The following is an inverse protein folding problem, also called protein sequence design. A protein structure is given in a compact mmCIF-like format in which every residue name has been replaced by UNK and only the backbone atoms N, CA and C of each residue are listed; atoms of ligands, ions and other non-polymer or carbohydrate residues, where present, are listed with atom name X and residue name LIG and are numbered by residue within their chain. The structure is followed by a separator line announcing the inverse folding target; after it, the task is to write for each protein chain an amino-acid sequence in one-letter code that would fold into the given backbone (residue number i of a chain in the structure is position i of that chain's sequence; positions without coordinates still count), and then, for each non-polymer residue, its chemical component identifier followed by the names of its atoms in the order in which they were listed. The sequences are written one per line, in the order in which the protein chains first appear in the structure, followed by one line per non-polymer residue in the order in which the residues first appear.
data_IF_864516838343
#
_entry.id   IF_864516838343
#
_cell.length_a   1.000
_cell.length_b   1.000
_cell.length_c   1.000
_cell.angle_alpha   90.00
_cell.angle_beta   90.00
_cell.angle_gamma   90.00
#
_symmetry.space_group_name_H-M   'P 1'
#
loop_
_entity.id
_entity.type
_entity.pdbx_description
1 polymer ?
#
# COMPACT_ATOMS: atom_id res chain seq x y z
N UNK A 1 -8.93 -22.58 5.88
CA UNK A 1 -9.49 -21.75 5.40
C UNK A 1 -9.27 -20.11 5.32
N UNK A 2 -9.11 -19.30 5.03
CA UNK A 2 -8.61 -18.22 5.09
C UNK A 2 -9.45 -17.11 5.83
N UNK A 3 -8.94 -16.69 6.95
CA UNK A 3 -10.11 -15.55 8.01
C UNK A 3 -9.77 -14.49 7.92
N UNK A 4 -11.00 -13.61 7.48
CA UNK A 4 -11.63 -12.56 6.95
C UNK A 4 -11.80 -11.76 8.22
N UNK A 5 -11.18 -10.53 8.70
CA UNK A 5 -11.54 -9.61 9.42
C UNK A 5 -11.32 -8.01 9.88
N UNK A 6 -12.33 -7.44 9.82
CA UNK A 6 -12.76 -6.30 9.15
C UNK A 6 -12.43 -5.02 10.83
N UNK A 7 -12.01 -4.17 10.08
CA UNK A 7 -12.24 -2.92 11.32
C UNK A 7 -12.22 -1.39 10.62
N UNK A 8 -12.39 -1.12 11.75
CA UNK A 8 -13.92 0.52 11.22
C UNK A 8 -15.03 0.81 11.87
N UNK A 9 -15.65 1.11 11.68
CA UNK A 9 -16.93 1.62 12.04
C UNK A 9 -18.39 0.67 11.57
N UNK A 10 -18.94 0.37 12.29
CA UNK A 10 -20.12 -0.72 12.07
C UNK A 10 -20.34 -0.45 10.53
N UNK A 11 -21.04 0.54 10.21
CA UNK A 11 -21.42 1.08 8.82
C UNK A 11 -20.15 0.57 7.68
N UNK A 12 -18.82 0.57 7.79
CA UNK A 12 -18.44 0.14 6.92
C UNK A 12 -17.74 -1.13 7.12
N UNK A 13 -17.54 -1.90 8.14
CA UNK A 13 -17.77 -2.75 8.37
C UNK A 13 -18.55 -3.99 7.51
N UNK A 14 -20.07 -3.33 7.54
CA UNK A 14 -21.58 -3.84 7.31
C UNK A 14 -21.03 -3.83 5.88
N UNK A 15 -21.11 -2.68 5.12
CA UNK A 15 -20.45 -2.18 3.88
C UNK A 15 -19.79 -3.42 2.93
N UNK A 16 -18.68 -3.16 3.79
CA UNK A 16 -17.40 -4.31 3.48
C UNK A 16 -17.67 -5.73 3.52
N UNK A 17 -18.23 -6.51 4.06
CA UNK A 17 -18.78 -7.56 4.75
C UNK A 17 -19.73 -7.76 3.54
N UNK A 18 -20.83 -7.46 3.21
CA UNK A 18 -22.02 -7.56 2.17
C UNK A 18 -21.36 -7.19 0.75
N UNK A 19 -19.95 -6.45 0.73
CA UNK A 19 -19.42 -6.86 -0.44
C UNK A 19 -18.86 -8.18 -0.88
N UNK A 20 -17.92 -8.20 0.16
CA UNK A 20 -17.22 -9.37 0.26
C UNK A 20 -17.84 -10.79 0.07
N UNK A 21 -18.88 -10.89 0.80
CA UNK A 21 -19.72 -12.18 1.10
C UNK A 21 -20.45 -12.20 -0.53
N UNK A 22 -20.38 -11.27 -1.40
CA UNK A 22 -20.78 -11.65 -3.07
C UNK A 22 -19.75 -12.69 -3.91
N UNK A 23 -18.67 -12.72 -2.94
CA UNK A 23 -17.28 -13.61 -3.87
C UNK A 23 -17.78 -15.39 -3.23
N UNK A 24 -18.34 -15.65 -4.75
CA UNK A 24 -18.23 -16.91 -4.16
C UNK A 24 -17.26 -18.12 -3.72
N UNK A 25 -16.81 -18.15 -2.74
CA UNK A 25 -15.44 -19.41 -2.66
C UNK A 25 -14.61 -18.05 -1.83
N UNK A 26 -14.52 -17.43 -1.83
CA UNK A 26 -13.08 -16.16 -1.54
C UNK A 26 -12.40 -16.65 -0.30
N UNK A 27 -12.80 -17.36 0.55
CA UNK A 27 -12.41 -17.85 1.81
C UNK A 27 -11.36 -19.39 1.31
N UNK A 28 -11.77 -20.35 0.60
CA UNK A 28 -11.24 -21.25 0.05
C UNK A 28 -10.25 -20.92 -0.99
N UNK A 29 -10.04 -19.70 -1.65
CA UNK A 29 -9.21 -19.39 -2.80
C UNK A 29 -7.71 -19.14 -2.02
N UNK A 30 -6.75 -19.59 -2.76
CA UNK A 30 -5.55 -19.28 -2.30
C UNK A 30 -5.13 -17.85 -1.60
N UNK A 31 -4.52 -17.75 -1.01
CA UNK A 31 -4.37 -16.17 -0.03
C UNK A 31 -4.00 -15.08 -1.61
N UNK A 32 -2.96 -15.32 -1.70
CA UNK A 32 -2.40 -14.44 -3.20
C UNK A 32 -3.80 -14.75 -4.48
N UNK A 33 -4.76 -15.11 -4.60
CA UNK A 33 -5.94 -15.15 -5.19
C UNK A 33 -7.00 -14.15 -4.71
N UNK A 34 -6.76 -14.60 -3.52
CA UNK A 34 -7.98 -14.16 -2.97
C UNK A 34 -7.80 -12.55 -1.90
N UNK A 35 -6.51 -12.11 -2.18
CA UNK A 35 -5.67 -10.53 -1.77
C UNK A 35 -6.29 -9.69 -3.01
N UNK A 36 -5.75 -10.03 -4.37
CA UNK A 36 -6.39 -9.31 -5.47
C UNK A 36 -7.46 -9.10 -5.64
N UNK A 37 -8.39 -10.19 -5.41
CA UNK A 37 -10.02 -10.02 -6.05
C UNK A 37 -10.53 -8.75 -4.35
N UNK A 38 -9.75 -9.01 -3.16
CA UNK A 38 -10.43 -8.72 -2.07
C UNK A 38 -9.75 -6.56 -2.66
N UNK A 39 -8.42 -6.45 -2.85
CA UNK A 39 -7.83 -5.17 -3.46
C UNK A 39 -8.79 -4.45 -4.50
N UNK A 40 -9.43 -5.56 -5.41
CA UNK A 40 -10.47 -4.96 -6.08
C UNK A 40 -11.66 -4.24 -6.08
N UNK A 41 -12.15 -5.12 -5.56
CA UNK A 41 -13.01 -4.54 -4.80
C UNK A 41 -13.19 -3.46 -3.64
N UNK A 42 -11.88 -3.50 -2.87
CA UNK A 42 -12.08 -1.96 -1.91
C UNK A 42 -12.04 -0.86 -3.04
N UNK A 43 -10.79 -1.00 -4.02
CA UNK A 43 -10.79 0.34 -4.92
C UNK A 43 -12.43 0.43 -5.39
N UNK A 44 -12.82 -0.83 -6.37
CA UNK A 44 -14.47 -0.70 -6.76
C UNK A 44 -14.98 -0.06 -6.23
N UNK A 45 -15.63 -0.04 -5.06
CA UNK A 45 -16.66 0.29 -4.02
C UNK A 45 -15.92 1.25 -3.38
N UNK A 46 -14.69 1.75 -2.98
CA UNK A 46 -14.21 2.61 -1.95
C UNK A 46 -14.52 2.27 -0.50
N UNK A 47 -13.92 0.79 -0.33
CA UNK A 47 -14.18 0.76 0.90
C UNK A 47 -13.47 1.46 2.29
N UNK A 48 -13.65 1.79 3.05
CA UNK A 48 -12.82 2.62 3.93
C UNK A 48 -12.61 1.60 5.18
N UNK A 49 -13.59 0.31 5.17
CA UNK A 49 -12.94 -0.57 6.60
C UNK A 49 -11.72 -1.09 6.30
N UNK A 50 -10.75 -1.47 6.80
CA UNK A 50 -9.53 -2.00 7.31
C UNK A 50 -10.13 -3.74 7.47
N UNK A 51 -9.34 -4.40 6.01
CA UNK A 51 -9.95 -5.60 5.93
C UNK A 51 -8.35 -6.65 5.76
N UNK A 52 -8.72 -7.33 6.74
CA UNK A 52 -7.58 -8.61 7.05
C UNK A 52 -7.81 -9.59 6.50
N UNK A 53 -7.12 -10.42 5.83
CA UNK A 53 -7.01 -11.81 5.12
C UNK A 53 -5.66 -12.08 6.32
N UNK A 54 -6.36 -13.66 6.84
CA UNK A 54 -5.06 -14.40 7.79
C UNK A 54 -3.96 -13.54 9.07
N UNK A 55 -4.92 -11.86 9.37
CA UNK A 55 -4.11 -11.00 10.46
C UNK A 55 -3.60 -10.28 9.58
N UNK A 56 -3.23 -10.19 8.01
CA UNK A 56 -2.87 -9.25 7.68
C UNK A 56 -3.69 -8.66 6.14
N UNK A 57 -3.52 -7.05 6.47
CA UNK A 57 -4.36 -6.29 5.26
C UNK A 57 -4.11 -6.25 4.34
N UNK A 58 -5.39 -5.73 3.73
CA UNK A 58 -5.45 -6.35 2.02
C UNK A 58 -5.43 -4.30 1.66
N UNK A 59 -4.64 -3.85 1.00
CA UNK A 59 -4.24 -2.72 0.80
C UNK A 59 -4.90 -2.22 -0.38
N UNK A 60 -5.77 -0.83 -0.11
CA UNK A 60 -6.16 0.14 -1.59
C UNK A 60 -4.81 0.22 -2.57
N UNK A 61 -4.31 -0.11 -3.60
CA UNK A 61 -4.11 0.45 -4.44
C UNK A 61 -4.26 1.84 -5.57
N UNK A 62 -5.73 2.16 -5.17
CA UNK A 62 -5.98 3.78 -6.15
C UNK A 62 -5.45 4.54 -4.74
N UNK A 63 -5.71 3.88 -3.63
CA UNK A 63 -5.58 4.96 -2.23
C UNK A 63 -4.26 5.42 -2.40
N UNK A 64 -3.20 4.16 -2.33
CA UNK A 64 -1.58 4.56 -2.29
C UNK A 64 -1.49 4.96 -3.14
N UNK A 65 -1.55 5.09 -4.24
CA UNK A 65 -1.08 5.78 -5.91
C UNK A 65 -1.79 6.80 -6.00
N UNK A 66 -2.62 7.31 -5.32
CA UNK A 66 -3.27 8.91 -5.32
C UNK A 66 -3.12 9.17 -4.43
N UNK A 67 -2.29 8.95 -3.13
CA UNK A 67 -1.23 9.61 -2.31
C UNK A 67 0.19 9.73 -2.81
N UNK A 68 0.61 8.38 -3.56
CA UNK A 68 2.10 8.88 -4.17
C UNK A 68 2.00 10.15 -5.33
N UNK A 69 0.92 10.43 -6.12
CA UNK A 69 0.91 11.10 -7.14
C UNK A 69 0.97 12.56 -6.60
N UNK A 70 0.34 12.19 -5.22
CA UNK A 70 0.25 14.00 -4.54
C UNK A 70 1.65 14.72 -4.38
N UNK A 71 2.29 13.27 -3.18
CA UNK A 71 3.69 13.40 -2.79
C UNK A 71 4.86 13.84 -4.20
N UNK A 72 4.32 13.23 -5.35
CA UNK A 72 5.30 13.68 -6.72
C UNK A 72 4.96 14.78 -7.03
N UNK A 73 3.53 15.58 -6.74
CA UNK A 73 3.37 16.83 -7.37
C UNK A 73 4.24 17.97 -6.78
N UNK A 74 4.28 17.50 -5.33
CA UNK A 74 4.77 18.72 -4.60
C UNK A 74 6.28 18.25 -4.08
N UNK A 75 6.66 17.01 -4.38
CA UNK A 75 8.52 17.05 -4.08
C UNK A 75 9.13 16.47 -2.86
N UNK A 76 8.03 16.86 -1.92
CA UNK A 76 8.01 16.63 -0.47
C UNK A 76 7.03 15.24 0.28
N UNK A 77 7.15 15.05 1.54
CA UNK A 77 6.25 13.94 2.21
C UNK A 77 6.19 15.01 3.03
N UNK A 78 6.66 15.92 3.68
CA UNK A 78 6.17 16.81 4.96
C UNK A 78 5.05 17.90 4.20
N UNK A 79 4.54 18.63 4.79
CA UNK A 79 3.65 20.06 4.48
C UNK A 79 4.71 21.06 4.62
N UNK A 80 4.78 22.23 4.31
CA UNK A 80 5.55 23.33 4.62
C UNK A 80 4.93 24.39 5.72
N UNK A 81 3.68 24.70 5.05
CA UNK A 81 2.52 24.54 6.31
C UNK A 81 2.38 23.66 7.72
N UNK A 82 3.20 23.77 8.82
CA UNK A 82 3.42 22.83 10.02
C UNK A 82 1.74 22.63 10.58
N UNK A 83 0.67 23.69 9.80
CA UNK A 83 -0.49 23.34 10.77
C UNK A 83 -1.19 22.50 9.93
N UNK A 84 -0.92 22.23 8.94
CA UNK A 84 -1.44 21.17 8.04
C UNK A 84 -0.84 19.49 8.03
N UNK A 85 -1.72 18.80 8.15
CA UNK A 85 -1.54 17.32 8.20
C UNK A 85 0.07 17.39 6.77
N UNK A 86 0.88 15.88 6.88
CA UNK A 86 1.62 16.26 5.95
C UNK A 86 1.28 15.44 4.63
N UNK A 87 1.70 15.46 3.81
CA UNK A 87 1.32 15.51 2.11
C UNK A 87 1.49 13.54 2.56
N UNK A 88 2.54 12.92 2.80
CA UNK A 88 2.45 11.48 3.65
C UNK A 88 1.41 11.41 3.91
N UNK A 89 0.00 10.56 3.27
CA UNK A 89 -1.26 9.98 4.65
C UNK A 89 -0.76 8.98 5.27
N UNK A 90 -1.23 9.27 6.40
CA UNK A 90 -1.13 7.64 7.55
C UNK A 90 -1.57 6.90 6.74
N UNK A 91 -2.62 6.10 5.83
CA UNK A 91 -2.74 4.76 5.32
C UNK A 91 -1.61 4.48 4.06
N UNK A 92 -1.18 5.72 3.76
CA UNK A 92 0.44 5.61 2.68
C UNK A 92 1.44 5.14 4.29
N UNK A 93 1.08 6.04 4.67
CA UNK A 93 2.71 5.55 5.71
C UNK A 93 2.27 4.22 6.55
N UNK A 94 1.19 3.57 6.88
CA UNK A 94 1.03 2.24 7.73
C UNK A 94 1.55 0.82 6.31
N UNK A 95 0.99 1.62 5.47
CA UNK A 95 1.30 0.50 4.16
C UNK A 95 2.86 0.32 3.82
N UNK A 96 3.73 1.32 3.96
CA UNK A 96 5.46 1.77 4.36
C UNK A 96 5.95 0.80 5.43
N UNK A 97 5.40 0.99 6.18
CA UNK A 97 5.73 0.66 7.22
C UNK A 97 5.65 -0.91 7.57
N UNK A 98 4.33 -1.13 7.34
CA UNK A 98 3.71 -2.82 7.51
C UNK A 98 4.16 -4.37 6.18
N UNK A 99 4.78 -3.40 5.62
CA UNK A 99 4.80 -4.33 4.23
C UNK A 99 5.95 -3.94 3.42
N UNK A 100 6.80 -2.75 3.48
CA UNK A 100 8.14 -2.76 2.56
C UNK A 100 9.13 -2.11 3.18
N UNK A 101 9.52 -2.65 4.83
CA UNK A 101 10.67 -3.12 5.59
C UNK A 101 10.94 -1.57 5.81
N UNK A 102 9.83 -1.23 6.84
CA UNK A 102 10.93 0.30 7.45
C UNK A 102 10.50 -0.40 8.83
N UNK A 103 11.09 -0.50 9.43
CA UNK A 103 11.65 -0.99 10.96
C UNK A 103 11.83 -0.10 12.19
N UNK A 104 12.42 0.98 12.00
CA UNK A 104 12.61 2.44 13.05
C UNK A 104 11.89 3.41 12.75
N UNK A 105 11.10 3.49 12.13
CA UNK A 105 10.03 4.44 12.03
C UNK A 105 8.46 4.58 12.51
N UNK A 106 8.44 4.21 14.07
CA UNK A 106 7.18 4.02 14.50
C UNK A 106 5.72 4.44 14.65
N UNK A 107 6.31 6.66 13.98
CA UNK A 107 5.12 7.23 13.72
C UNK A 107 5.85 7.74 12.08
N UNK A 108 4.45 8.29 11.53
CA UNK A 108 4.55 9.14 10.38
C UNK A 108 5.60 9.92 10.05
N UNK A 109 5.88 10.96 11.22
CA UNK A 109 6.73 12.03 11.42
C UNK A 109 8.37 11.58 11.52
N UNK A 110 8.90 10.21 12.18
CA UNK A 110 9.67 9.52 11.98
C UNK A 110 10.36 9.27 11.05
N UNK A 111 8.75 8.63 9.97
CA UNK A 111 9.36 8.56 8.55
C UNK A 111 9.50 9.86 7.57
N UNK A 112 9.17 10.48 7.81
CA UNK A 112 8.74 11.70 6.98
C UNK A 112 10.35 12.48 7.42
N UNK A 113 11.00 12.60 8.61
CA UNK A 113 12.23 12.94 9.02
C UNK A 113 13.59 12.47 8.41
N UNK A 114 13.17 10.71 8.27
CA UNK A 114 14.08 9.95 7.19
C UNK A 114 14.22 10.22 5.81
N UNK A 115 13.30 10.20 5.45
CA UNK A 115 12.99 10.57 3.81
C UNK A 115 11.82 11.31 3.44
N UNK A 116 12.26 12.95 4.02
CA UNK A 116 11.27 14.13 3.33
C UNK A 116 11.25 14.14 1.86
N UNK A 117 11.76 13.73 1.03
CA UNK A 117 11.69 14.22 -0.20
C UNK A 117 11.32 13.07 -1.04
N UNK A 118 10.97 12.81 -2.28
CA UNK A 118 10.50 12.25 -3.50
C UNK A 118 11.81 11.38 -3.69
N UNK A 119 13.05 12.19 -3.76
CA UNK A 119 14.21 11.22 -4.13
C UNK A 119 14.61 10.44 -3.29
N UNK A 120 14.35 10.67 -1.66
CA UNK A 120 14.68 9.64 -0.83
C UNK A 120 14.09 8.29 -0.02
N UNK A 121 12.34 8.50 -1.04
CA UNK A 121 11.24 7.90 -1.69
C UNK A 121 11.48 6.59 -2.21
N UNK A 122 12.13 7.37 -3.70
CA UNK A 122 12.86 6.18 -4.71
C UNK A 122 14.09 5.59 -4.17
N UNK A 123 14.72 6.12 -3.49
CA UNK A 123 16.40 5.55 -2.85
C UNK A 123 15.62 4.31 -1.78
N UNK A 124 15.02 4.49 -0.89
CA UNK A 124 13.98 3.32 -0.43
C UNK A 124 13.30 2.50 -1.19
N UNK A 125 12.63 2.68 -1.92
CA UNK A 125 11.98 1.52 -3.16
C UNK A 125 13.69 0.44 -3.82
N UNK A 126 14.46 1.58 -4.10
CA UNK A 126 15.39 0.58 -4.88
C UNK A 126 16.14 -0.29 -3.81
N UNK A 127 16.31 0.12 -2.55
CA UNK A 127 16.96 -0.58 -1.19
C UNK A 127 16.32 0.11 -0.02
N UNK A 128 15.71 -0.68 0.33
CA UNK A 128 14.76 -0.42 1.73
C UNK A 128 15.98 -0.57 2.87
N UNK A 129 15.59 -0.54 4.31
CA UNK A 129 16.29 -0.91 5.44
C UNK A 129 16.95 -2.09 5.86
N UNK A 130 16.51 -3.23 5.16
CA UNK A 130 16.96 -4.95 5.04
C UNK A 130 17.84 -4.60 4.38
N UNK A 131 18.47 -3.80 3.30
CA UNK A 131 19.17 -3.44 1.94
C UNK A 131 19.13 -4.57 0.86
N UNK A 132 16.83 -4.68 0.54
CA UNK A 132 16.48 -4.96 -0.05
C UNK A 132 15.96 -4.41 -1.02
N UNK A 133 15.60 -4.93 -2.77
CA UNK A 133 14.48 -3.44 -3.21
C UNK A 133 13.02 -4.12 -2.52
N UNK A 134 12.52 -3.09 -2.55
CA UNK A 134 11.00 -3.46 -1.63
C UNK A 134 10.44 -4.53 -2.29
N UNK A 135 10.21 -4.47 -3.36
CA UNK A 135 9.03 -5.51 -4.13
C UNK A 135 10.41 -7.09 -3.80
N UNK A 136 10.85 -7.22 -4.04
CA UNK A 136 12.09 -8.55 -3.51
C UNK A 136 12.24 -9.27 -2.17
N UNK A 137 11.49 -7.61 -1.18
CA UNK A 137 11.39 -7.86 0.52
C UNK A 137 9.92 -8.84 0.71
N UNK A 138 8.78 -8.17 -0.16
CA UNK A 138 7.49 -8.49 0.31
C UNK A 138 7.51 -9.97 -0.22
N UNK A 139 6.67 -10.83 1.06
CA UNK A 139 6.30 -12.02 0.94
C UNK A 139 5.78 -12.56 -0.88
N UNK A 140 5.70 -13.42 -1.34
CA UNK A 140 5.25 -13.92 -2.62
C UNK A 140 3.62 -13.96 -2.29
N UNK A 141 3.11 -14.17 -0.92
CA UNK A 141 1.86 -14.38 -0.79
C UNK A 141 0.98 -13.25 -1.02
N UNK A 142 1.26 -11.91 -0.56
CA UNK A 142 1.02 -11.04 -0.38
C UNK A 142 1.28 -10.12 -1.75
N UNK A 143 0.35 -10.82 -2.91
CA UNK A 143 0.62 -10.27 -4.09
C UNK A 143 -0.52 -9.09 -4.34
N UNK A 144 -1.11 -8.28 -3.07
CA UNK A 144 -1.46 -7.26 -3.52
C UNK A 144 -0.71 -5.90 -3.30
N UNK A 145 0.47 -6.03 -2.14
CA UNK A 145 1.10 -5.72 -1.66
C UNK A 145 2.22 -5.14 -3.00
N UNK A 146 2.81 -6.81 -3.64
CA UNK A 146 3.29 -6.32 -4.62
C UNK A 146 2.96 -5.86 -5.65
N UNK A 147 1.70 -5.93 -6.07
CA UNK A 147 0.87 -5.26 -7.06
C UNK A 147 1.17 -4.04 -7.12
N UNK A 148 0.75 -3.40 -6.08
CA UNK A 148 1.14 -1.54 -5.65
C UNK A 148 2.72 -1.24 -5.52
N UNK A 149 3.63 -1.98 -5.25
CA UNK A 149 5.01 -2.02 -4.88
C UNK A 149 5.54 -1.69 -6.57
N UNK A 150 4.98 -2.64 -7.35
CA UNK A 150 5.50 -2.73 -8.98
C UNK A 150 4.70 -1.45 -10.01
N UNK A 151 3.98 -0.95 -9.34
CA UNK A 151 3.19 0.29 -9.75
C UNK A 151 3.97 1.77 -9.20
N UNK A 152 3.99 1.33 -8.04
CA UNK A 152 4.65 2.34 -7.26
C UNK A 152 5.98 2.53 -8.42
N UNK A 153 6.72 1.86 -8.44
CA UNK A 153 8.28 1.36 -9.62
C UNK A 153 7.90 2.06 -10.55
N UNK A 154 7.29 1.38 -11.21
CA UNK A 154 6.00 2.14 -12.47
C UNK A 154 6.39 3.85 -12.59
N UNK A 155 5.58 4.23 -11.41
CA UNK A 155 5.48 5.82 -11.24
C UNK A 155 6.95 6.51 -11.25
N UNK A 156 7.70 6.14 -10.18
CA UNK A 156 8.77 6.55 -9.74
C UNK A 156 9.83 6.38 -10.85
N UNK A 157 10.06 5.71 -11.32
CA UNK A 157 11.12 5.27 -12.24
C UNK A 157 10.60 5.06 -14.00
N UNK A 158 10.12 6.29 -14.50
CA UNK A 158 9.43 5.53 -16.23
C UNK A 158 10.35 5.17 -17.20
N UNK A 159 11.49 5.82 -17.21
CA UNK A 159 12.72 5.78 -18.07
C UNK A 159 13.00 3.97 -17.98
N UNK A 160 13.38 3.38 -16.79
CA UNK A 160 13.64 1.49 -16.57
C UNK A 160 12.26 0.93 -16.61
N UNK A 161 11.16 1.22 -16.67
CA UNK A 161 10.00 0.77 -16.42
C UNK A 161 9.47 0.54 -18.48
N UNK A 162 10.10 1.80 -19.13
CA UNK A 162 9.79 1.84 -20.34
C UNK A 162 10.85 0.75 -21.24
N UNK A 163 12.37 0.81 -20.58
CA UNK A 163 13.08 -0.08 -21.47
C UNK A 163 13.01 -1.90 -21.19
N UNK A 164 12.29 -2.31 -20.02
CA UNK A 164 11.69 -3.48 -19.97
C UNK A 164 10.60 -3.44 -20.55
N UNK A 165 9.76 -3.17 -20.94
CA UNK A 165 8.64 -3.13 -22.21
C UNK A 165 8.94 -3.90 -23.41
N UNK A 166 10.34 -3.43 -24.07
CA UNK A 166 10.96 -3.51 -25.23
C UNK A 166 11.79 -4.56 -25.24
N UNK A 167 12.11 -5.43 -23.57
CA UNK A 167 12.68 -6.37 -24.23
C UNK A 167 12.11 -7.77 -24.52
#
# INVERSE_FOLDING_TARGET
MGKITYYGSEKEITKAAAILKKVRGLQRMSEGKARLIIQQLIDKHGLKATIHLNGNAVWSKKRILKNLRRIMKQGTLYNPDQDKPPILSHYFYQFLHQCCGSIAHYDIHGWIHKYPTVEELKQFFIKNEMNKRVVDYIPAWMTDARAIVREIEITLFPFQSYMKTRQ
#
